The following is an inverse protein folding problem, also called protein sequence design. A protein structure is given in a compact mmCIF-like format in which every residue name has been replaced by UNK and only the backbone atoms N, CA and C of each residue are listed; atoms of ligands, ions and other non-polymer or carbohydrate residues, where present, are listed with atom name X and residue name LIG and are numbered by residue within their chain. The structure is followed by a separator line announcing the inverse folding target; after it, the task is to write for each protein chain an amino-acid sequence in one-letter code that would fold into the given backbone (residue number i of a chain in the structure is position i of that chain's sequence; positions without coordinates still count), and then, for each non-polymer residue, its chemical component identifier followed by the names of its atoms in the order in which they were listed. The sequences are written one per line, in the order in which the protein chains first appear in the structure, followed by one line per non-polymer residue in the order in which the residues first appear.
data_IF_400693251824
#
_entry.id   IF_400693251824
#
_cell.length_a   1.000
_cell.length_b   1.000
_cell.length_c   1.000
_cell.angle_alpha   90.00
_cell.angle_beta   90.00
_cell.angle_gamma   90.00
#
_symmetry.space_group_name_H-M   'P 1'
#
loop_
_entity.id
_entity.type
_entity.pdbx_description
1 polymer ?
#
# COMPACT_ATOMS: atom_id res chain seq x y z
N UNK A 1 -10.99 1.60 15.13
CA UNK A 1 -11.01 3.27 15.19
C UNK A 1 -11.97 3.63 13.59
N UNK A 2 -11.67 2.85 12.71
CA UNK A 2 -12.10 2.90 11.33
C UNK A 2 -13.97 3.42 11.61
N UNK A 3 -14.36 2.85 12.31
CA UNK A 3 -15.96 3.00 12.55
C UNK A 3 -16.41 4.42 13.24
N UNK A 4 -14.82 4.97 14.00
CA UNK A 4 -15.33 5.74 14.55
C UNK A 4 -15.43 7.16 13.74
N UNK A 5 -17.01 7.80 13.62
CA UNK A 5 -17.05 9.05 12.71
C UNK A 5 -16.46 10.09 13.19
N UNK A 6 -16.01 10.46 11.66
CA UNK A 6 -15.53 11.93 12.22
C UNK A 6 -13.82 12.67 13.14
N UNK A 7 -13.08 10.89 12.06
CA UNK A 7 -11.74 11.25 12.65
C UNK A 7 -10.41 11.21 11.57
N UNK A 8 -9.37 11.11 12.05
CA UNK A 8 -8.24 11.16 11.27
C UNK A 8 -7.39 10.03 11.50
N UNK A 9 -7.08 9.45 10.22
CA UNK A 9 -5.96 8.23 10.38
C UNK A 9 -4.99 8.14 9.27
N UNK A 10 -3.67 7.87 9.83
CA UNK A 10 -2.82 8.36 9.76
C UNK A 10 -2.13 6.91 9.47
N UNK A 11 -1.30 6.35 8.83
CA UNK A 11 -0.39 5.12 8.52
C UNK A 11 1.27 6.00 7.62
N UNK A 12 2.09 6.36 8.38
CA UNK A 12 3.27 6.26 7.66
C UNK A 12 3.73 5.32 7.22
N UNK A 13 4.12 5.25 5.91
CA UNK A 13 5.26 4.70 5.44
C UNK A 13 6.43 4.56 5.86
N UNK A 14 7.15 5.59 5.99
CA UNK A 14 8.24 5.56 6.74
C UNK A 14 8.60 6.39 8.04
N UNK A 15 9.92 6.82 8.01
CA UNK A 15 10.17 7.78 9.10
C UNK A 15 9.95 9.28 9.10
N UNK A 16 10.11 9.34 7.64
CA UNK A 16 9.88 10.87 7.02
C UNK A 16 8.43 11.39 7.12
N UNK A 17 7.64 10.18 6.71
CA UNK A 17 6.46 10.22 7.01
C UNK A 17 6.01 10.19 8.41
N UNK A 18 6.53 9.37 9.35
CA UNK A 18 5.83 9.45 10.50
C UNK A 18 5.97 11.32 11.44
N UNK A 19 7.35 11.54 10.96
CA UNK A 19 7.49 13.00 11.76
C UNK A 19 7.07 13.97 11.00
N UNK A 20 6.10 13.78 9.76
CA UNK A 20 5.05 14.52 9.03
C UNK A 20 3.54 14.72 9.24
N UNK A 21 3.57 13.44 9.84
CA UNK A 21 2.26 13.14 9.84
C UNK A 21 2.09 13.50 11.82
N UNK A 22 3.10 13.32 12.39
CA UNK A 22 3.32 13.93 13.94
C UNK A 22 3.22 15.43 14.21
N UNK A 23 3.57 16.53 13.12
CA UNK A 23 3.58 17.64 12.80
C UNK A 23 1.85 17.64 12.25
N UNK A 24 1.30 17.02 11.42
CA UNK A 24 0.06 17.33 10.91
C UNK A 24 -0.70 16.84 11.98
N UNK A 25 -0.86 15.79 12.58
CA UNK A 25 -1.55 15.17 13.97
C UNK A 25 -1.77 17.14 14.87
N UNK A 26 -0.37 17.53 15.18
CA UNK A 26 -0.39 18.76 16.47
C UNK A 26 -0.86 19.70 15.54
N UNK A 27 -1.16 19.62 14.58
CA UNK A 27 -1.96 20.91 14.10
C UNK A 27 -3.80 20.91 14.15
N UNK A 28 -4.22 19.55 14.19
CA UNK A 28 -5.32 19.36 14.30
C UNK A 28 -6.06 20.00 15.39
N UNK A 29 -7.02 20.99 15.74
CA UNK A 29 -7.92 21.40 16.67
C UNK A 29 -9.10 21.41 16.59
N UNK A 30 -10.22 20.73 15.50
CA UNK A 30 -11.07 20.43 15.00
C UNK A 30 -11.83 18.90 15.06
N UNK A 31 -10.90 18.02 15.47
CA UNK A 31 -11.33 16.20 15.47
C UNK A 31 -10.04 16.04 15.95
N UNK A 32 -10.73 14.46 16.47
CA UNK A 32 -9.51 13.18 16.89
C UNK A 32 -8.97 13.08 15.59
N UNK A 33 -7.40 13.00 15.95
CA UNK A 33 -6.73 12.26 15.08
C UNK A 33 -6.19 11.01 15.33
N UNK A 34 -5.16 9.98 15.08
CA UNK A 34 -4.43 8.73 15.26
C UNK A 34 -3.70 8.82 14.11
N UNK A 35 -2.22 8.60 14.81
CA UNK A 35 -1.51 7.98 14.29
C UNK A 35 -0.73 6.66 14.55
N UNK A 36 -0.86 5.59 13.37
CA UNK A 36 -0.31 4.28 13.07
C UNK A 36 1.03 3.94 13.05
N UNK A 37 1.32 3.41 13.32
CA UNK A 37 2.77 2.93 13.08
C UNK A 37 3.30 1.54 13.66
N UNK A 38 3.83 0.74 13.36
CA UNK A 38 4.27 -0.32 13.90
C UNK A 38 5.34 -0.21 14.71
N UNK A 39 5.98 -1.24 15.40
CA UNK A 39 7.48 -1.33 15.93
C UNK A 39 8.09 -2.02 14.77
N UNK A 40 9.12 -1.17 14.86
CA UNK A 40 10.65 -1.49 13.63
C UNK A 40 11.29 -0.40 13.70
N UNK A 41 12.65 -0.68 12.97
CA UNK A 41 13.50 0.63 12.24
C UNK A 41 13.54 1.26 11.13
N UNK A 42 13.65 2.62 10.82
CA UNK A 42 13.41 3.28 10.11
C UNK A 42 14.81 2.65 9.27
N UNK A 43 13.96 2.45 7.86
CA UNK A 43 15.17 1.96 6.65
C UNK A 43 16.33 2.32 5.95
N UNK A 44 16.32 4.22 6.94
CA UNK A 44 17.17 4.93 6.48
C UNK A 44 16.73 5.48 5.22
N UNK A 45 17.34 7.06 5.30
CA UNK A 45 17.47 7.81 4.27
C UNK A 45 17.79 7.64 2.61
N UNK A 46 19.05 6.42 2.57
CA UNK A 46 19.72 6.31 1.45
C UNK A 46 18.87 4.71 0.92
N UNK A 47 18.29 4.02 1.68
CA UNK A 47 17.02 3.18 1.33
C UNK A 47 16.00 3.62 0.54
N UNK A 48 15.55 4.85 1.26
CA UNK A 48 14.28 5.74 0.96
C UNK A 48 14.48 6.18 -0.55
N UNK A 49 15.72 6.54 -0.43
CA UNK A 49 15.99 7.38 -1.75
C UNK A 49 15.96 6.44 -3.13
N UNK A 50 16.81 5.26 -2.80
CA UNK A 50 17.03 4.14 -4.11
C UNK A 50 15.85 3.61 -3.90
N UNK A 51 14.55 3.33 -2.90
CA UNK A 51 13.31 3.10 -3.01
C UNK A 51 12.05 3.27 -3.46
N UNK A 52 11.70 4.74 -3.00
CA UNK A 52 10.73 5.51 -2.73
C UNK A 52 10.78 7.02 -3.54
N UNK A 53 12.47 6.98 -4.13
CA UNK A 53 12.16 8.55 -4.66
C UNK A 53 12.06 9.64 -3.73
N UNK A 54 12.81 9.49 -2.62
CA UNK A 54 13.00 10.65 -1.61
C UNK A 54 14.41 11.55 -1.61
N UNK A 55 13.81 13.08 -1.62
CA UNK A 55 15.26 13.93 -1.53
C UNK A 55 15.82 14.40 -0.58
N UNK A 56 16.98 14.79 -1.08
CA UNK A 56 17.50 15.70 0.29
C UNK A 56 16.94 16.49 1.26
N UNK A 57 16.02 17.31 0.07
CA UNK A 57 15.46 18.51 0.68
C UNK A 57 14.29 17.92 1.84
N UNK A 58 13.26 17.27 1.63
CA UNK A 58 12.18 17.26 2.45
C UNK A 58 12.87 16.17 3.18
N UNK A 59 13.78 15.51 3.75
CA UNK A 59 14.18 15.40 4.95
C UNK A 59 15.49 16.50 6.04
N UNK A 60 15.54 17.06 4.95
CA UNK A 60 16.17 18.90 5.87
C UNK A 60 14.93 19.21 6.18
N UNK A 61 13.60 19.35 6.04
CA UNK A 61 12.53 19.76 6.77
C UNK A 61 11.49 18.89 7.71
N UNK A 62 12.29 18.23 8.49
CA UNK A 62 11.45 17.72 9.39
C UNK A 62 10.19 17.95 9.97
N UNK A 63 9.20 17.09 9.71
CA UNK A 63 7.78 17.90 10.84
C UNK A 63 6.96 18.77 9.35
N UNK A 64 7.23 19.08 8.04
CA UNK A 64 6.28 19.69 7.41
C UNK A 64 4.54 18.83 7.22
N UNK A 65 3.58 19.65 7.63
CA UNK A 65 2.39 18.48 7.41
C UNK A 65 1.80 18.94 5.97
N UNK A 66 1.30 17.57 6.13
CA UNK A 66 0.73 16.91 4.98
C UNK A 66 -0.54 17.12 4.90
N UNK A 67 -1.11 17.49 3.63
CA UNK A 67 -2.36 17.24 3.37
C UNK A 67 -2.98 16.57 3.61
N UNK A 68 -3.98 16.52 4.58
CA UNK A 68 -5.11 15.17 4.82
C UNK A 68 -5.93 14.29 4.18
N UNK A 69 -5.94 13.37 3.79
CA UNK A 69 -7.04 12.50 3.15
C UNK A 69 -6.22 12.66 1.46
N UNK A 70 -4.96 13.22 1.16
CA UNK A 70 -3.98 12.93 -0.05
C UNK A 70 -3.16 12.07 -0.06
N UNK A 71 -3.21 10.95 -0.64
CA UNK A 71 -2.08 10.03 -1.04
C UNK A 71 -0.95 10.62 -2.20
N UNK A 72 -0.22 9.83 -2.73
CA UNK A 72 0.97 9.92 -3.81
C UNK A 72 1.41 8.45 -4.19
N UNK A 73 1.68 9.25 -5.35
CA UNK A 73 1.81 7.79 -6.57
C UNK A 73 3.77 8.13 -6.54
N UNK A 74 4.25 7.01 -5.81
CA UNK A 74 5.19 6.08 -5.67
C UNK A 74 6.16 5.80 -7.24
N UNK A 75 5.93 5.06 -7.32
CA UNK A 75 6.26 4.57 -8.87
C UNK A 75 5.17 4.51 -9.60
N UNK A 76 5.57 4.56 -11.24
CA UNK A 76 4.26 4.19 -12.07
C UNK A 76 5.42 4.23 -13.66
N UNK A 77 4.84 2.44 -13.83
CA UNK A 77 5.14 2.58 -15.29
C UNK A 77 3.45 2.66 -15.83
N UNK A 78 3.78 3.23 -16.62
CA UNK A 78 2.18 2.96 -18.37
C UNK A 78 2.66 2.85 -19.36
N UNK A 79 4.29 2.96 -19.40
CA UNK A 79 4.64 2.32 -20.89
C UNK A 79 4.95 0.81 -20.81
N UNK A 80 3.69 0.03 -21.49
CA UNK A 80 3.84 -1.35 -21.48
C UNK A 80 2.57 -2.00 -21.98
N UNK A 81 2.43 -2.58 -23.45
CA UNK A 81 1.21 -3.35 -23.90
C UNK A 81 0.55 -4.62 -23.24
N UNK A 82 -0.51 -4.36 -22.33
CA UNK A 82 -0.79 -5.44 -21.26
C UNK A 82 -1.78 -5.08 -20.22
N UNK A 83 -2.29 -6.01 -19.73
CA UNK A 83 -2.62 -5.62 -18.49
C UNK A 83 -1.90 -4.83 -17.36
N UNK A 84 -2.52 -3.93 -16.78
CA UNK A 84 -2.04 -2.89 -16.05
C UNK A 84 -2.25 -3.38 -14.31
N UNK A 85 -1.59 -3.23 -13.22
CA UNK A 85 -1.90 -3.56 -11.94
C UNK A 85 -1.42 -2.17 -11.46
N UNK A 86 -2.22 -2.24 -10.30
CA UNK A 86 -2.22 -0.99 -8.82
C UNK A 86 -1.99 -1.47 -7.66
N UNK A 87 -0.91 -0.93 -7.06
CA UNK A 87 -0.76 -1.59 -5.39
C UNK A 87 -0.45 0.29 -4.80
N UNK A 88 -1.97 -0.43 -3.87
CA UNK A 88 -2.33 0.80 -3.17
C UNK A 88 -1.73 0.56 -1.86
N UNK A 89 -0.68 0.78 -1.54
CA UNK A 89 -0.03 0.28 0.32
C UNK A 89 -0.72 1.42 1.34
N UNK A 90 -0.83 0.86 2.14
CA UNK A 90 -1.10 1.76 3.52
C UNK A 90 0.13 1.85 4.65
N UNK A 91 0.56 2.47 5.14
CA UNK A 91 1.93 2.17 6.26
C UNK A 91 2.77 1.47 5.58
N UNK A 92 3.44 0.93 5.83
CA UNK A 92 5.22 0.24 6.08
C UNK A 92 5.42 -1.01 5.08
N UNK A 93 4.33 -0.86 4.57
CA UNK A 93 4.41 -2.58 3.56
C UNK A 93 4.68 -1.76 1.95
N UNK A 94 5.01 -0.26 2.26
CA UNK A 94 4.64 0.61 1.00
C UNK A 94 6.06 -0.38 0.06
N UNK A 95 7.43 -0.27 0.59
CA UNK A 95 8.73 -0.39 0.27
C UNK A 95 8.64 -2.48 -0.22
N UNK A 96 7.57 -3.45 0.47
CA UNK A 96 7.32 -4.69 -0.12
C UNK A 96 6.02 -4.02 -1.23
N UNK A 97 5.84 -3.28 -1.44
CA UNK A 97 4.87 -2.79 -2.50
C UNK A 97 5.51 -2.40 -3.78
N UNK A 98 6.80 -1.65 -3.68
CA UNK A 98 7.62 -1.10 -4.43
C UNK A 98 8.26 -2.23 -4.82
N UNK A 99 9.04 -3.58 -4.23
CA UNK A 99 9.53 -4.98 -4.63
C UNK A 99 8.93 -5.65 -5.43
N UNK A 100 7.34 -5.66 -5.18
CA UNK A 100 6.18 -6.58 -6.28
C UNK A 100 6.61 -6.51 -7.57
N UNK A 101 6.00 -4.65 -7.38
CA UNK A 101 5.65 -3.77 -8.60
C UNK A 101 7.40 -4.28 -9.78
N UNK A 102 8.62 -4.04 -8.59
CA UNK A 102 9.70 -4.25 -9.56
C UNK A 102 9.84 -5.72 -9.94
N UNK A 103 9.51 -6.92 -9.25
CA UNK A 103 9.12 -8.31 -9.65
C UNK A 103 7.93 -8.38 -11.02
N UNK A 104 7.18 -7.37 -10.97
CA UNK A 104 5.96 -7.81 -11.71
C UNK A 104 6.08 -6.61 -13.04
N UNK A 105 6.86 -5.77 -13.23
CA UNK A 105 7.85 -5.04 -14.17
C UNK A 105 8.78 -6.03 -14.90
N UNK A 106 9.44 -6.56 -14.49
CA UNK A 106 10.16 -7.78 -14.70
C UNK A 106 10.09 -9.00 -15.62
N UNK A 107 8.61 -9.17 -15.55
CA UNK A 107 7.92 -9.74 -15.99
C UNK A 107 6.85 -9.15 -16.95
N UNK A 108 6.84 -8.09 -17.73
CA UNK A 108 6.88 -7.25 -18.63
C UNK A 108 5.23 -6.98 -18.10
N UNK A 109 4.67 -6.43 -16.97
CA UNK A 109 3.51 -6.26 -16.31
C UNK A 109 3.98 -4.74 -15.87
N UNK A 110 2.80 -3.68 -16.50
CA UNK A 110 2.88 -2.23 -16.80
C UNK A 110 2.19 -2.27 -14.53
N UNK A 111 3.15 -1.55 -13.66
CA UNK A 111 2.77 -0.94 -12.23
C UNK A 111 2.82 -0.11 -11.68
N UNK A 112 2.09 0.30 -10.90
CA UNK A 112 2.00 1.36 -10.35
C UNK A 112 1.79 1.33 -9.11
N UNK A 113 2.46 1.79 -7.96
CA UNK A 113 2.73 1.57 -6.74
C UNK A 113 2.25 3.24 -6.22
N UNK A 114 1.42 3.14 -5.13
CA UNK A 114 0.44 4.53 -4.40
C UNK A 114 1.04 4.17 -2.82
N UNK A 115 1.07 5.51 -2.21
CA UNK A 115 1.13 5.50 -0.62
C UNK A 115 0.10 5.97 -0.22
N UNK A 116 -1.14 5.47 0.17
CA UNK A 116 -1.87 5.90 0.44
C UNK A 116 -2.22 7.19 1.68
N UNK A 117 -1.33 6.85 2.85
CA UNK A 117 -0.71 7.31 3.90
C UNK A 117 -1.96 8.13 5.02
N UNK A 118 -3.24 7.94 4.74
CA UNK A 118 -4.55 7.76 5.06
C UNK A 118 -5.70 7.04 5.22
N UNK A 119 -6.00 6.20 6.17
CA UNK A 119 -7.27 5.26 6.39
C UNK A 119 -8.14 6.23 6.17
N UNK A 120 -8.24 7.15 6.94
CA UNK A 120 -9.49 8.09 7.19
C UNK A 120 -8.84 10.13 7.00
N UNK A 121 -9.53 10.57 6.29
CA UNK A 121 -10.52 10.32 5.17
C UNK A 121 -9.37 9.49 4.14
N UNK A 122 -10.43 8.98 3.21
CA UNK A 122 -9.69 8.01 1.84
C UNK A 122 -9.41 9.21 0.90
N UNK A 123 -8.08 8.95 -0.37
CA UNK A 123 -8.01 9.78 -1.28
C UNK A 123 -9.21 9.26 -2.40
N UNK A 124 -10.52 9.40 -2.46
CA UNK A 124 -11.18 8.89 -3.18
C UNK A 124 -10.98 9.39 -4.97
N UNK A 125 -10.26 10.88 -5.18
CA UNK A 125 -9.24 11.04 -6.15
C UNK A 125 -8.56 9.99 -6.84
N UNK A 126 -7.87 9.83 -5.57
CA UNK A 126 -6.48 8.80 -6.19
C UNK A 126 -6.92 6.89 -6.39
N UNK A 127 -7.80 6.93 -5.37
CA UNK A 127 -8.76 5.18 -5.70
C UNK A 127 -9.00 5.01 -7.27
N UNK A 128 -10.03 6.40 -7.50
CA UNK A 128 -10.62 6.48 -8.67
C UNK A 128 -9.95 6.70 -9.91
N UNK A 129 -8.92 7.50 -10.15
CA UNK A 129 -7.86 7.07 -10.85
C UNK A 129 -7.45 5.82 -11.07
N UNK A 130 -6.44 4.68 -9.93
CA UNK A 130 -6.10 3.90 -10.13
C UNK A 130 -7.09 2.86 -10.73
N UNK A 131 -8.23 2.84 -9.89
CA UNK A 131 -9.47 1.92 -10.48
C UNK A 131 -9.87 1.60 -12.26
N UNK A 132 -9.53 3.40 -12.73
CA UNK A 132 -9.80 3.48 -13.93
C UNK A 132 -8.63 3.70 -15.02
N UNK A 133 -7.22 3.44 -14.80
CA UNK A 133 -6.49 3.21 -15.11
C UNK A 133 -5.82 1.97 -15.21
N UNK A 134 -6.20 1.06 -14.27
CA UNK A 134 -5.77 -0.12 -14.01
C UNK A 134 -6.79 -1.27 -14.19
N UNK A 135 -6.10 -2.91 -14.50
CA UNK A 135 -6.92 -3.66 -14.99
C UNK A 135 -7.08 -4.19 -13.31
N UNK A 136 -6.51 -4.04 -12.29
CA UNK A 136 -6.07 -4.73 -11.00
C UNK A 136 -5.71 -3.85 -10.58
N UNK A 137 -6.59 -3.73 -8.83
CA UNK A 137 -6.03 -2.84 -7.81
C UNK A 137 -5.94 -3.70 -6.61
N UNK A 138 -4.65 -4.03 -6.40
CA UNK A 138 -4.23 -4.47 -4.73
C UNK A 138 -4.33 -3.44 -3.76
N UNK A 139 -5.32 -3.42 -2.41
CA UNK A 139 -4.66 -2.64 -1.37
C UNK A 139 -3.53 -3.46 -0.39
N UNK A 140 -2.70 -3.12 0.53
CA UNK A 140 -2.04 -3.73 1.22
C UNK A 140 -1.69 -2.66 2.52
N UNK A 141 -1.92 -3.90 3.36
CA UNK A 141 -1.99 -3.04 4.89
C UNK A 141 -1.63 -4.06 6.12
N UNK A 142 -1.24 -3.77 6.98
CA UNK A 142 -0.73 -4.40 8.15
C UNK A 142 -1.49 -4.49 9.16
N UNK A 143 -2.93 -4.64 9.01
CA UNK A 143 -4.10 -4.26 9.19
C UNK A 143 -4.96 -5.48 8.95
N UNK A 144 -6.24 -6.05 9.97
CA UNK A 144 -6.96 -7.14 9.46
C UNK A 144 -8.20 -6.72 8.92
N UNK A 145 -9.23 -7.78 8.58
CA UNK A 145 -10.53 -7.75 7.98
C UNK A 145 -10.80 -6.54 8.82
N UNK A 146 -12.14 -5.43 8.21
CA UNK A 146 -12.36 -4.28 9.17
C UNK A 146 -11.61 -2.67 8.81
N UNK A 147 -10.33 -2.77 7.79
CA UNK A 147 -9.37 -1.97 7.59
C UNK A 147 -9.56 -1.08 6.93
N UNK A 148 -8.32 -0.60 6.01
CA UNK A 148 -8.16 -0.23 5.21
C UNK A 148 -8.52 -0.21 3.65
N UNK A 149 -8.51 -1.92 3.29
CA UNK A 149 -8.86 -2.36 2.07
C UNK A 149 -10.35 -2.30 2.01
N UNK A 150 -10.97 -2.89 3.33
CA UNK A 150 -12.55 -3.03 3.27
C UNK A 150 -13.20 -1.68 3.05
N UNK A 151 -12.38 0.03 3.66
CA UNK A 151 -12.85 1.11 3.69
C UNK A 151 -12.70 1.88 2.12
N UNK A 152 -11.77 1.30 1.51
CA UNK A 152 -11.50 1.71 0.06
C UNK A 152 -12.63 0.53 -1.04
N UNK A 153 -12.60 -0.46 -0.66
CA UNK A 153 -13.99 -1.11 -1.20
C UNK A 153 -15.33 -0.72 -0.81
N UNK A 154 -15.51 -0.50 0.19
CA UNK A 154 -17.06 0.32 0.63
C UNK A 154 -16.89 1.43 -0.30
N UNK A 155 -15.72 2.71 -0.35
CA UNK A 155 -15.68 3.49 -1.08
C UNK A 155 -15.93 3.09 -2.93
N UNK A 156 -15.18 2.68 -3.12
CA UNK A 156 -15.75 1.89 -4.22
C UNK A 156 -16.97 1.39 -5.20
N UNK A 157 -17.44 0.50 -4.13
CA UNK A 157 -18.62 0.30 -4.18
C UNK A 157 -19.94 1.32 -4.39
N UNK A 158 -19.55 2.09 -3.39
CA UNK A 158 -20.67 4.00 -2.98
C UNK A 158 -20.57 4.83 -4.75
N UNK A 159 -19.23 4.64 -5.23
CA UNK A 159 -19.00 5.46 -6.27
C UNK A 159 -19.41 4.71 -7.70
N UNK A 160 -19.86 3.53 -7.64
CA UNK A 160 -20.01 2.55 -8.60
C UNK A 160 -18.55 2.15 -9.44
N UNK A 161 -17.74 2.02 -8.66
CA UNK A 161 -16.40 1.60 -9.53
C UNK A 161 -16.27 -0.11 -10.01
N UNK A 162 -17.06 -0.54 -8.78
CA UNK A 162 -17.28 -1.48 -9.41
C UNK A 162 -18.28 -2.76 -10.07
N UNK A 163 -18.76 -1.57 -10.70
CA UNK A 163 -20.30 -2.28 -11.49
C UNK A 163 -20.08 -2.89 -12.61
N UNK A 164 -19.04 -2.28 -13.56
CA UNK A 164 -18.32 -2.93 -14.58
C UNK A 164 -17.86 -4.37 -14.84
N UNK A 165 -16.92 -4.12 -13.66
CA UNK A 165 -16.05 -5.56 -13.70
C UNK A 165 -14.61 -5.25 -14.18
N UNK A 166 -14.66 -4.14 -14.39
CA UNK A 166 -13.91 -3.85 -15.42
C UNK A 166 -12.25 -3.76 -15.07
N UNK A 167 -12.52 -3.74 -13.16
CA UNK A 167 -11.17 -3.39 -12.36
C UNK A 167 -11.40 -4.96 -11.48
N UNK A 168 -10.46 -5.48 -11.40
CA UNK A 168 -10.48 -6.72 -9.87
C UNK A 168 -9.50 -5.96 -8.97
N UNK A 169 -10.88 -6.36 -7.70
CA UNK A 169 -9.73 -5.26 -6.58
C UNK A 169 -9.53 -6.51 -5.49
N UNK A 170 -8.52 -6.24 -4.75
CA UNK A 170 -8.18 -7.38 -3.80
C UNK A 170 -7.41 -6.51 -2.62
N UNK A 171 -8.09 -6.82 -1.29
CA UNK A 171 -7.08 -6.81 -0.04
C UNK A 171 -6.15 -7.57 0.36
N UNK A 172 -4.97 -7.49 -0.04
CA UNK A 172 -4.48 -7.91 1.14
C UNK A 172 -3.74 -7.66 2.42
N UNK A 173 -4.35 -8.21 3.45
CA UNK A 173 -4.52 -8.00 5.19
C UNK A 173 -4.03 -9.39 6.09
N UNK A 174 -3.63 -8.89 7.03
CA UNK A 174 -3.53 -9.96 8.15
C UNK A 174 -4.12 -10.69 8.40
N UNK A 175 -4.50 -12.27 8.05
CA UNK A 175 -5.64 -12.91 8.20
C UNK A 175 -5.71 -12.81 9.37
N UNK A 176 -7.27 -13.40 9.34
CA UNK A 176 -8.55 -13.08 10.70
C UNK A 176 -7.91 -14.17 11.43
N UNK A 177 -6.96 -14.08 12.14
CA UNK A 177 -5.94 -15.28 13.04
C UNK A 177 -4.91 -14.61 13.70
N UNK A 178 -4.33 -15.22 15.07
CA UNK A 178 -3.51 -15.22 15.67
C UNK A 178 -2.10 -15.85 14.66
N UNK A 179 -1.31 -14.82 14.93
CA UNK A 179 -0.06 -15.36 14.26
C UNK A 179 0.56 -15.57 15.74
N UNK A 180 1.81 -17.13 15.55
CA UNK A 180 2.77 -17.23 16.16
C UNK A 180 3.77 -16.13 16.27
N UNK A 181 4.64 -16.03 17.59
CA UNK A 181 6.45 -15.77 17.69
C UNK A 181 6.88 -15.75 16.74
N UNK A 182 7.28 -15.12 15.68
CA UNK A 182 8.43 -15.31 14.88
C UNK A 182 9.17 -14.31 14.30
N UNK A 183 10.50 -14.26 14.07
CA UNK A 183 11.03 -12.89 13.46
C UNK A 183 9.59 -12.19 12.55
N UNK A 184 9.58 -10.87 12.33
CA UNK A 184 9.01 -9.47 11.61
C UNK A 184 8.92 -10.06 9.99
N UNK A 185 9.67 -10.73 9.63
CA UNK A 185 10.27 -11.06 8.25
C UNK A 185 9.00 -12.82 8.21
N UNK A 186 9.31 -13.70 8.81
CA UNK A 186 8.03 -14.58 8.95
C UNK A 186 7.04 -14.32 9.08
N UNK A 187 6.61 -13.38 10.14
CA UNK A 187 5.30 -13.35 10.59
C UNK A 187 4.69 -12.52 9.17
N UNK A 188 5.29 -11.46 8.48
CA UNK A 188 4.78 -11.05 7.58
C UNK A 188 4.78 -12.21 5.63
N UNK A 189 5.34 -13.07 5.60
CA UNK A 189 5.73 -14.22 4.76
C UNK A 189 4.39 -14.75 5.54
N UNK A 190 4.12 -15.44 6.16
CA UNK A 190 3.00 -16.58 7.16
C UNK A 190 1.52 -15.49 6.22
N UNK A 191 1.54 -14.50 6.97
CA UNK A 191 0.60 -13.41 6.92
C UNK A 191 0.11 -13.16 5.44
N UNK A 192 0.99 -13.62 4.50
CA UNK A 192 0.49 -13.28 3.04
C UNK A 192 0.80 -11.81 2.72
N UNK A 193 1.94 -11.26 3.64
CA UNK A 193 1.56 -9.51 3.22
C UNK A 193 3.58 -9.42 2.56
N UNK A 194 4.29 -10.53 2.61
CA UNK A 194 5.95 -10.56 1.59
C UNK A 194 5.35 -10.38 0.57
N UNK A 195 6.57 -9.61 -0.73
CA UNK A 195 6.94 -8.98 -1.67
C UNK A 195 5.76 -10.14 -2.82
N UNK A 196 6.65 -10.84 -3.11
CA UNK A 196 5.71 -12.35 -3.78
C UNK A 196 5.07 -12.58 -3.86
N UNK A 197 4.21 -12.49 -2.46
CA UNK A 197 2.83 -12.78 -2.00
C UNK A 197 1.70 -11.78 -2.84
N UNK A 198 2.43 -10.51 -2.96
CA UNK A 198 2.02 -9.32 -3.37
C UNK A 198 1.70 -9.17 -5.09
N UNK A 199 3.08 -9.99 -5.64
CA UNK A 199 2.95 -10.57 -6.42
C UNK A 199 2.38 -11.61 -7.03
N UNK A 200 2.27 -12.82 -6.89
CA UNK A 200 1.23 -13.73 -6.61
C UNK A 200 0.04 -13.39 -6.73
N UNK A 201 -0.59 -12.45 -5.76
CA UNK A 201 -2.07 -11.59 -6.32
C UNK A 201 -2.03 -11.38 -6.89
N UNK A 202 -1.63 -10.97 -7.61
CA UNK A 202 -1.32 -9.63 -9.02
C UNK A 202 -1.42 -10.51 -10.06
N UNK A 203 -0.05 -11.59 -10.43
CA UNK A 203 -0.50 -12.54 -11.38
C UNK A 203 -1.88 -13.13 -11.36
N UNK A 204 -2.03 -14.14 -10.44
CA UNK A 204 -3.49 -14.83 -10.29
C UNK A 204 -4.64 -13.70 -10.42
N UNK A 205 -4.59 -13.09 -10.46
CA UNK A 205 -5.70 -11.63 -10.58
C UNK A 205 -5.66 -11.61 -12.18
N UNK A 206 -4.68 -11.71 -12.79
CA UNK A 206 -4.15 -11.52 -14.04
C UNK A 206 -4.56 -12.48 -15.19
N UNK A 207 -4.96 -13.98 -14.46
CA UNK A 207 -4.72 -15.32 -14.84
C UNK A 207 -3.18 -15.53 -15.23
N UNK A 208 -2.48 -15.15 -15.14
CA UNK A 208 -0.89 -15.56 -15.11
C UNK A 208 -0.56 -16.81 -14.46
N UNK A 209 -1.14 -18.16 -14.26
CA UNK A 209 -1.26 -19.10 -13.65
C UNK A 209 0.88 -19.68 -13.13
N UNK A 210 1.24 -19.85 -14.55
CA UNK A 210 2.67 -20.40 -14.91
C UNK A 210 3.35 -19.67 -14.31
N UNK A 211 3.38 -18.30 -14.12
CA UNK A 211 4.71 -17.58 -13.17
C UNK A 211 4.67 -17.71 -12.17
N UNK A 212 3.01 -17.53 -11.34
CA UNK A 212 3.26 -18.31 -9.67
C UNK A 212 3.85 -19.37 -9.63
N UNK A 213 3.95 -20.24 -10.30
CA UNK A 213 5.27 -21.53 -10.06
C UNK A 213 6.30 -20.80 -9.71
N UNK A 214 6.64 -20.22 -10.87
CA UNK A 214 8.10 -19.59 -11.23
C UNK A 214 8.69 -18.60 -9.48
N UNK A 215 7.55 -17.90 -9.08
CA UNK A 215 7.94 -16.92 -8.02
C UNK A 215 8.12 -18.04 -6.84
N UNK A 216 7.27 -19.21 -6.92
CA UNK A 216 7.21 -20.12 -5.52
C UNK A 216 8.72 -20.86 -5.69
N UNK A 217 9.23 -21.23 -6.56
CA UNK A 217 10.51 -21.78 -7.14
C UNK A 217 11.64 -20.87 -6.39
N UNK A 218 11.59 -19.62 -6.78
CA UNK A 218 12.48 -18.48 -6.68
C UNK A 218 12.89 -18.48 -5.48
N UNK A 219 11.58 -18.85 -4.87
CA UNK A 219 12.14 -18.46 -3.17
C UNK A 219 12.60 -19.54 -2.41
N UNK A 220 13.11 -20.86 -3.14
CA UNK A 220 12.79 -21.75 -2.34
C UNK A 220 14.35 -22.30 -2.47
N UNK A 221 14.66 -21.56 -3.42
CA UNK A 221 15.88 -21.57 -4.13
C UNK A 221 17.30 -20.13 -3.06
N UNK A 222 17.05 -19.32 -2.55
CA UNK A 222 17.66 -18.36 -1.93
C UNK A 222 17.56 -18.77 -0.44
#
# INVERSE_FOLDING_TARGET
MGCIPNMVIMAPSDEVELQNMIATAAKIDDTPSAVRFPRGNGIGLEVLREKLGYSIQEMRTAGTPVKIGKGRIIAQKTSGMGPSVAILSLGTRLVDSVAAASSLEAKGIPCTVADARFMKPLDKELIRSLAASHQVLITVEEGSIGGFGDHVLHSMALEGLLDTGKVRVRPLVIPDRFIDQASQAEQIDEAGLAPHHIESTALRLLGRHAEILETYNAKEAN
#
